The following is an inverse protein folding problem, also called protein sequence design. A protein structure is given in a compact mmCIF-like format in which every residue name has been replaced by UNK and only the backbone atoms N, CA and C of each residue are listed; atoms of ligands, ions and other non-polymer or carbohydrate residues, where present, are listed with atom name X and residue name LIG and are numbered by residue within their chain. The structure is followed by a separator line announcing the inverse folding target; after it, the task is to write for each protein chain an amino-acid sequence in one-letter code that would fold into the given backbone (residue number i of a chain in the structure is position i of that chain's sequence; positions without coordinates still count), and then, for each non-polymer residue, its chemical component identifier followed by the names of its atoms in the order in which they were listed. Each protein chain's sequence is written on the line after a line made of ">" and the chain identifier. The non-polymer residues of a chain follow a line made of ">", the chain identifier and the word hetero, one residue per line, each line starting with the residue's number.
data_IF_406064841405
#
_entry.id   IF_406064841405
#
_cell.length_a   1.000
_cell.length_b   1.000
_cell.length_c   1.000
_cell.angle_alpha   90.00
_cell.angle_beta   90.00
_cell.angle_gamma   90.00
#
_symmetry.space_group_name_H-M   'P 1'
#
loop_
_entity.id
_entity.type
_entity.pdbx_description
1 polymer ?
#
# COMPACT_ATOMS: atom_id res chain seq x y z
N UNK A 1 29.96 -22.71 -10.93
CA UNK A 1 29.79 -21.21 -11.91
C UNK A 1 28.74 -20.14 -12.00
N UNK A 2 27.73 -20.94 -12.39
CA UNK A 2 26.56 -20.58 -13.12
C UNK A 2 25.60 -19.87 -11.62
N UNK A 3 25.47 -20.80 -10.11
CA UNK A 3 25.12 -19.47 -9.12
C UNK A 3 26.17 -18.13 -8.98
N UNK A 4 27.55 -17.97 -9.25
CA UNK A 4 27.51 -16.63 -8.96
C UNK A 4 27.46 -15.49 -9.90
N UNK A 5 27.27 -16.49 -11.17
CA UNK A 5 26.66 -15.05 -12.16
C UNK A 5 25.36 -15.01 -12.19
N UNK A 6 24.66 -15.54 -11.41
CA UNK A 6 23.07 -15.10 -11.29
C UNK A 6 23.07 -13.90 -10.43
N UNK A 7 24.12 -14.37 -9.24
CA UNK A 7 23.86 -12.89 -8.37
C UNK A 7 25.02 -11.68 -8.56
N UNK A 8 25.13 -11.56 -9.76
CA UNK A 8 25.68 -10.14 -10.05
C UNK A 8 25.69 -9.26 -10.87
N UNK A 9 24.85 -9.72 -11.95
CA UNK A 9 24.20 -8.98 -12.90
C UNK A 9 22.55 -8.72 -13.28
N UNK A 10 21.86 -9.85 -13.19
CA UNK A 10 20.24 -9.84 -12.74
C UNK A 10 19.71 -9.77 -11.56
N UNK A 11 19.06 -9.29 -11.26
CA UNK A 11 17.82 -9.97 -10.01
C UNK A 11 17.25 -10.40 -10.80
N UNK A 12 17.26 -11.37 -10.96
CA UNK A 12 16.30 -12.53 -11.60
C UNK A 12 14.92 -12.72 -10.33
N UNK A 13 13.58 -12.73 -11.51
CA UNK A 13 12.86 -13.01 -10.53
C UNK A 13 12.85 -14.35 -9.92
N UNK A 14 13.49 -14.97 -10.48
CA UNK A 14 13.82 -16.72 -9.72
C UNK A 14 14.03 -16.50 -8.15
N UNK A 15 15.33 -15.37 -7.84
CA UNK A 15 15.67 -15.68 -6.65
C UNK A 15 14.65 -15.03 -5.28
N UNK A 16 14.66 -14.05 -5.99
CA UNK A 16 13.38 -13.40 -5.44
C UNK A 16 12.04 -14.31 -4.45
N UNK A 17 11.68 -14.91 -5.73
CA UNK A 17 10.86 -16.11 -5.29
C UNK A 17 11.45 -17.01 -4.28
N UNK A 18 12.59 -17.66 -4.64
CA UNK A 18 13.29 -18.37 -3.72
C UNK A 18 13.23 -17.66 -1.99
N UNK A 19 13.51 -16.26 -1.92
CA UNK A 19 13.80 -15.35 -0.61
C UNK A 19 12.05 -15.50 -0.23
N UNK A 20 11.44 -15.12 -1.08
CA UNK A 20 9.56 -15.07 -0.45
C UNK A 20 9.64 -16.31 0.27
N UNK A 21 9.85 -17.32 -0.72
CA UNK A 21 9.28 -19.15 -0.11
C UNK A 21 9.80 -19.20 1.34
N UNK A 22 11.42 -18.83 1.39
CA UNK A 22 11.78 -18.63 3.03
C UNK A 22 10.79 -17.91 3.65
N UNK A 23 10.72 -16.57 3.66
CA UNK A 23 10.14 -15.93 4.64
C UNK A 23 8.96 -16.54 4.89
N UNK A 24 7.96 -16.72 3.69
CA UNK A 24 6.93 -17.79 3.79
C UNK A 24 6.63 -18.88 4.80
N UNK A 25 8.03 -19.77 4.48
CA UNK A 25 8.06 -20.72 5.34
C UNK A 25 8.05 -20.80 7.17
N UNK A 26 9.04 -19.35 7.34
CA UNK A 26 9.23 -19.05 8.25
C UNK A 26 8.08 -18.43 9.22
N UNK A 27 7.63 -16.99 8.58
CA UNK A 27 6.38 -16.70 9.17
C UNK A 27 5.29 -16.87 8.85
N UNK A 28 4.72 -17.86 7.85
CA UNK A 28 3.70 -18.18 7.42
C UNK A 28 3.05 -17.69 6.17
N UNK A 29 2.22 -17.96 5.39
CA UNK A 29 1.64 -17.41 4.36
C UNK A 29 0.57 -16.41 4.51
N UNK A 30 -0.22 -16.22 5.75
CA UNK A 30 -1.16 -15.27 6.49
C UNK A 30 -0.45 -14.05 7.07
N UNK A 31 0.52 -13.90 7.66
CA UNK A 31 1.18 -13.40 8.13
C UNK A 31 1.41 -12.14 7.68
N UNK A 32 2.15 -12.13 6.70
CA UNK A 32 2.44 -11.28 5.47
C UNK A 32 1.71 -10.35 5.40
N UNK A 33 0.02 -11.20 4.84
CA UNK A 33 -0.51 -9.90 4.28
C UNK A 33 -1.23 -9.40 5.56
N UNK A 34 -1.37 -10.43 6.68
CA UNK A 34 -1.77 -9.50 7.60
C UNK A 34 -0.89 -8.36 8.11
N UNK A 35 0.07 -8.89 8.18
CA UNK A 35 0.83 -7.52 8.93
C UNK A 35 1.15 -6.02 7.84
N UNK A 36 0.82 -6.39 6.44
CA UNK A 36 0.79 -5.14 5.11
C UNK A 36 -1.05 -4.25 5.86
N UNK A 37 -1.64 -5.30 6.14
CA UNK A 37 -3.32 -4.92 5.89
C UNK A 37 -2.79 -3.72 7.07
N UNK A 38 -2.87 -4.41 8.17
CA UNK A 38 -2.56 -3.13 9.56
C UNK A 38 -1.53 -2.28 9.36
N UNK A 39 -0.29 -2.45 8.96
CA UNK A 39 0.52 -0.98 8.49
C UNK A 39 -0.24 0.06 7.22
N UNK A 40 -0.63 -0.41 6.56
CA UNK A 40 -1.67 0.07 5.27
C UNK A 40 -2.56 0.93 6.30
N UNK A 41 -3.27 0.33 6.98
CA UNK A 41 -4.39 1.20 7.33
C UNK A 41 -3.82 1.99 8.56
N UNK A 42 -2.52 2.01 8.89
CA UNK A 42 -2.09 2.89 9.93
C UNK A 42 -1.58 4.12 9.12
N UNK A 43 -0.79 4.13 8.05
CA UNK A 43 -0.35 4.95 7.22
C UNK A 43 -1.15 5.59 6.61
N UNK A 44 -2.45 4.84 6.15
CA UNK A 44 -3.85 5.26 5.67
C UNK A 44 -4.53 6.77 6.28
N UNK A 45 -4.13 6.49 7.86
CA UNK A 45 -4.70 6.99 9.26
C UNK A 45 -3.53 8.20 9.46
N UNK A 46 -2.42 7.87 9.18
CA UNK A 46 -1.41 8.54 9.76
C UNK A 46 -1.81 9.59 8.71
N UNK A 47 -1.43 9.91 7.56
CA UNK A 47 -1.85 10.40 5.75
C UNK A 47 -3.22 11.07 6.14
N UNK A 48 -4.56 10.71 6.37
CA UNK A 48 -5.22 11.81 6.87
C UNK A 48 -5.53 12.89 7.72
N UNK A 49 -4.69 12.21 8.77
CA UNK A 49 -4.26 13.41 10.06
C UNK A 49 -4.00 14.54 9.89
N UNK A 50 -2.71 14.00 9.08
CA UNK A 50 -1.38 14.74 8.54
C UNK A 50 -2.28 15.81 7.63
N UNK A 51 -3.03 15.48 6.73
CA UNK A 51 -3.58 16.49 5.71
C UNK A 51 -4.70 17.35 6.25
N UNK A 52 -5.85 16.77 7.18
CA UNK A 52 -6.11 17.50 7.79
C UNK A 52 -5.86 18.60 8.82
N UNK A 53 -4.69 18.73 9.12
CA UNK A 53 -3.45 19.54 9.87
C UNK A 53 -3.26 20.71 8.69
N UNK A 54 -3.03 19.97 7.51
CA UNK A 54 -2.12 21.44 6.40
C UNK A 54 -3.62 21.74 5.44
N UNK A 55 -4.20 21.80 5.58
CA UNK A 55 -5.46 22.33 4.82
C UNK A 55 -7.16 22.60 5.21
N UNK A 56 -7.10 23.70 5.61
CA UNK A 56 -8.20 24.18 6.42
C UNK A 56 -9.16 24.35 5.26
N UNK A 57 -9.01 24.25 4.13
CA UNK A 57 -10.04 24.52 3.24
C UNK A 57 -10.08 23.32 2.11
N UNK A 58 -10.06 21.91 1.97
CA UNK A 58 -10.17 20.92 1.17
C UNK A 58 -11.51 19.76 1.41
N UNK A 59 -12.64 20.17 2.14
CA UNK A 59 -13.93 19.22 2.47
C UNK A 59 -14.79 20.33 1.76
N UNK A 60 -14.95 20.62 1.13
CA UNK A 60 -16.46 20.32 -0.19
C UNK A 60 -16.43 19.72 -1.28
N UNK A 61 -16.30 18.64 -1.87
CA UNK A 61 -16.74 18.50 -3.02
C UNK A 61 -17.08 16.52 -3.02
N UNK A 62 -18.37 16.22 -3.38
CA UNK A 62 -18.98 14.96 -3.31
C UNK A 62 -19.57 14.60 -2.11
N UNK A 63 -20.87 15.89 -1.98
CA UNK A 63 -22.16 14.53 -2.06
C UNK A 63 -22.99 16.01 -1.80
N UNK A 64 -24.53 15.95 -2.34
CA UNK A 64 -25.48 16.82 -2.01
C UNK A 64 -25.68 18.30 -2.96
N UNK A 65 -25.44 18.04 -4.28
CA UNK A 65 -26.34 19.57 -5.04
C UNK A 65 -26.50 19.04 -6.43
N UNK A 66 -27.78 18.23 -6.25
CA UNK A 66 -28.76 18.48 -7.68
C UNK A 66 -30.01 18.56 -7.32
N UNK A 67 -30.36 19.46 -6.19
CA UNK A 67 -31.90 19.88 -5.95
C UNK A 67 -31.85 21.64 -5.94
N UNK A 68 -31.27 22.33 -6.89
CA UNK A 68 -31.61 23.39 -6.33
C UNK A 68 -30.90 24.25 -7.99
N UNK A 69 -31.21 23.73 -8.94
CA UNK A 69 -32.08 24.30 -10.08
C UNK A 69 -33.38 23.85 -10.75
N UNK A 70 -34.82 24.46 -10.06
CA UNK A 70 -35.69 24.72 -10.51
C UNK A 70 -36.70 25.51 -9.68
N UNK A 71 -36.98 26.34 -10.14
CA UNK A 71 -37.91 27.29 -9.57
C UNK A 71 -37.10 28.53 -8.90
N UNK A 72 -36.40 29.49 -9.50
CA UNK A 72 -37.06 30.55 -10.04
C UNK A 72 -36.66 31.84 -11.31
#
# INVERSE_FOLDING_TARGET
>A
MYSLLVFLGAIAPSEFILVIAIVLLLFGGKKIPELMKGLGTGIKEFKNATKEHNNPTAKATTQDQEEQFKTE
#
